data_IF_708313622646
#
_entry.id   IF_708313622646
#
_cell.length_a   1.000
_cell.length_b   1.000
_cell.length_c   1.000
_cell.angle_alpha   90.00
_cell.angle_beta   90.00
_cell.angle_gamma   90.00
#
_symmetry.space_group_name_H-M   'P 1'
#
loop_
_entity.id
_entity.type
_entity.pdbx_description
1 polymer ?
#
# COMPACT_ATOMS: atom_id res chain seq x y z
N UNK A 1 3.78 -8.59 17.64
CA UNK A 1 3.00 -7.42 16.91
C UNK A 1 3.97 -7.77 15.59
N UNK A 2 5.08 -8.08 15.43
CA UNK A 2 5.77 -8.24 14.41
C UNK A 2 5.08 -10.00 13.40
N UNK A 3 5.07 -10.98 14.01
CA UNK A 3 4.24 -12.19 13.56
C UNK A 3 2.89 -11.70 13.01
N UNK A 4 1.95 -11.26 13.87
CA UNK A 4 0.79 -10.99 12.70
C UNK A 4 0.77 -10.36 11.97
N UNK A 5 1.83 -9.32 11.84
CA UNK A 5 2.14 -8.50 10.04
C UNK A 5 2.43 -9.66 9.35
N UNK A 6 3.38 -10.28 9.76
CA UNK A 6 4.00 -11.13 8.23
C UNK A 6 3.30 -12.30 8.28
N UNK A 7 2.81 -12.93 9.39
CA UNK A 7 1.36 -13.79 8.67
C UNK A 7 0.26 -12.99 7.78
N UNK A 8 -0.45 -12.20 8.00
CA UNK A 8 -1.27 -11.60 7.02
C UNK A 8 -0.90 -11.14 5.32
N UNK A 9 0.43 -10.63 5.70
CA UNK A 9 1.15 -10.67 4.22
C UNK A 9 1.69 -11.76 3.42
N UNK A 10 1.91 -12.76 4.34
CA UNK A 10 2.31 -14.16 3.67
C UNK A 10 0.71 -14.48 3.22
N UNK A 11 -0.30 -14.85 3.88
CA UNK A 11 -1.15 -15.33 3.81
C UNK A 11 -1.94 -15.03 2.28
N UNK A 12 -1.78 -13.35 2.76
CA UNK A 12 -2.90 -12.98 1.42
C UNK A 12 -1.99 -12.79 -0.12
N UNK A 13 -0.58 -12.57 0.12
CA UNK A 13 0.31 -12.15 -1.01
C UNK A 13 0.83 -13.29 -1.59
N UNK A 14 1.09 -14.64 -0.86
CA UNK A 14 1.78 -15.38 -1.13
C UNK A 14 2.08 -15.92 -2.96
N UNK A 15 1.27 -15.72 -3.14
CA UNK A 15 0.62 -16.07 -4.84
C UNK A 15 1.53 -14.58 -5.79
N UNK A 16 1.68 -13.80 -5.31
CA UNK A 16 2.40 -12.99 -5.86
C UNK A 16 3.83 -12.05 -5.26
N UNK A 17 4.40 -13.06 -4.70
CA UNK A 17 5.84 -13.18 -4.14
C UNK A 17 6.60 -14.26 -4.89
N UNK A 18 7.49 -14.00 -5.29
CA UNK A 18 8.84 -14.52 -5.32
C UNK A 18 8.82 -15.81 -4.44
N UNK A 19 9.15 -17.13 -5.22
CA UNK A 19 9.62 -18.28 -4.13
C UNK A 19 10.67 -17.94 -3.26
N UNK A 20 10.36 -18.22 -1.61
CA UNK A 20 11.61 -17.83 -0.32
C UNK A 20 13.16 -18.30 -0.99
N UNK A 21 13.83 -17.54 -0.54
CA UNK A 21 15.41 -17.93 -0.90
C UNK A 21 15.59 -18.36 0.59
N UNK A 22 16.12 -19.82 0.02
CA UNK A 22 16.28 -20.77 1.34
C UNK A 22 18.02 -20.67 1.83
N UNK A 23 18.50 -19.87 3.08
CA UNK A 23 19.82 -20.47 3.46
C UNK A 23 19.39 -21.67 4.36
N UNK A 24 20.78 -22.47 3.79
CA UNK A 24 21.06 -23.92 4.51
C UNK A 24 21.19 -23.51 6.11
N UNK A 25 20.79 -24.14 6.79
CA UNK A 25 21.66 -24.03 8.52
C UNK A 25 22.52 -24.97 9.20
N UNK A 26 23.24 -24.30 9.77
CA UNK A 26 25.14 -24.95 10.33
C UNK A 26 24.62 -25.67 11.17
N UNK A 27 25.59 -26.56 11.42
CA UNK A 27 25.96 -28.05 12.24
C UNK A 27 27.53 -27.46 12.34
N UNK A 28 27.41 -28.12 13.84
CA UNK A 28 29.01 -28.63 14.13
C UNK A 28 29.27 -29.84 14.23
N UNK A 29 30.45 -30.09 14.58
CA UNK A 29 30.70 -31.46 14.12
C UNK A 29 30.40 -32.45 15.09
N UNK A 30 29.57 -32.48 15.87
CA UNK A 30 29.01 -33.21 17.30
C UNK A 30 27.26 -33.16 16.91
N UNK A 31 26.90 -32.71 15.66
CA UNK A 31 25.65 -32.21 14.50
C UNK A 31 24.46 -31.26 15.28
N UNK A 32 25.01 -31.09 16.50
CA UNK A 32 24.22 -29.84 16.82
C UNK A 32 24.16 -28.43 16.21
N UNK A 33 22.80 -27.83 16.06
CA UNK A 33 22.63 -26.49 15.30
C UNK A 33 23.04 -25.58 15.83
N UNK A 34 23.89 -25.26 15.21
CA UNK A 34 24.86 -24.09 15.84
C UNK A 34 24.22 -22.44 14.90
N UNK A 35 23.33 -23.03 13.85
CA UNK A 35 22.50 -21.75 13.17
C UNK A 35 21.29 -22.26 12.68
N UNK A 36 20.06 -21.92 12.71
CA UNK A 36 19.25 -22.88 12.14
C UNK A 36 18.90 -22.33 10.97
N UNK A 37 17.96 -23.00 9.60
CA UNK A 37 17.92 -22.48 8.51
C UNK A 37 17.17 -21.15 8.47
N UNK A 38 17.31 -20.63 7.47
CA UNK A 38 16.05 -19.44 7.04
C UNK A 38 15.99 -19.43 5.96
N UNK A 39 14.25 -18.95 5.71
CA UNK A 39 13.81 -18.21 4.52
C UNK A 39 14.12 -16.87 4.49
N UNK A 40 14.54 -16.08 3.54
CA UNK A 40 14.35 -14.80 2.61
C UNK A 40 13.46 -14.64 2.15
N UNK A 41 12.71 -13.55 1.96
CA UNK A 41 11.46 -13.12 0.81
C UNK A 41 11.83 -12.14 0.27
N UNK A 42 12.16 -11.94 -1.13
CA UNK A 42 11.84 -10.39 -2.02
C UNK A 42 10.71 -9.82 -1.09
N UNK A 43 10.52 -8.50 -0.86
CA UNK A 43 9.81 -7.92 -0.30
C UNK A 43 8.84 -7.47 -1.16
N UNK A 44 7.49 -7.44 -1.13
CA UNK A 44 6.46 -6.97 -2.48
C UNK A 44 5.93 -5.55 -2.13
N UNK A 45 6.04 -4.89 -0.86
CA UNK A 45 5.68 -3.66 -0.38
C UNK A 45 6.89 -3.05 0.08
N UNK A 46 6.29 -2.05 1.02
CA UNK A 46 7.20 -1.17 2.09
C UNK A 46 6.67 -1.20 3.15
N UNK A 47 5.30 -1.22 2.71
CA UNK A 47 4.51 -1.23 4.32
C UNK A 47 5.24 -1.54 5.55
N UNK A 48 5.23 -3.09 5.68
CA UNK A 48 5.77 -3.55 6.88
C UNK A 48 6.49 -3.27 7.67
N UNK A 49 7.75 -2.26 6.62
CA UNK A 49 8.68 -2.09 7.33
C UNK A 49 8.83 -0.24 8.31
N UNK A 50 7.83 0.28 7.34
CA UNK A 50 7.30 1.76 8.20
C UNK A 50 6.29 1.39 9.32
N UNK A 51 5.39 0.09 9.18
CA UNK A 51 5.05 0.12 10.95
C UNK A 51 6.05 -0.67 11.72
N UNK A 52 6.92 -1.31 11.55
CA UNK A 52 7.98 -1.54 12.13
C UNK A 52 8.70 -0.57 12.79
N UNK A 53 8.92 0.33 12.08
CA UNK A 53 9.39 2.11 12.47
C UNK A 53 8.66 2.35 13.85
N UNK A 54 7.33 2.52 12.84
CA UNK A 54 6.17 3.23 14.10
C UNK A 54 6.15 2.37 15.41
N UNK A 55 6.24 0.97 15.20
CA UNK A 55 5.81 0.21 16.54
C UNK A 55 7.71 0.23 17.05
N UNK A 56 8.36 0.52 16.90
CA UNK A 56 10.07 0.91 17.33
C UNK A 56 10.09 1.21 18.97
N UNK A 57 9.11 1.84 19.48
CA UNK A 57 9.22 2.97 19.98
C UNK A 57 8.13 3.23 20.35
N UNK A 58 7.52 3.75 21.82
CA UNK A 58 6.43 4.55 22.34
C UNK A 58 6.27 5.76 21.98
N UNK A 59 4.73 5.92 21.32
CA UNK A 59 5.13 7.37 20.89
C UNK A 59 3.82 8.13 21.57
N UNK A 60 3.32 9.18 21.83
CA UNK A 60 2.57 10.04 22.64
C UNK A 60 1.78 10.71 21.31
N UNK A 61 0.27 10.65 21.23
CA UNK A 61 -0.61 11.07 20.21
C UNK A 61 -0.44 11.96 19.52
N UNK A 62 0.41 13.26 20.58
CA UNK A 62 1.10 14.53 20.22
C UNK A 62 1.97 14.80 18.98
N UNK A 63 2.60 13.33 18.38
CA UNK A 63 4.01 13.37 17.77
C UNK A 63 2.53 12.93 16.61
N UNK A 64 1.94 12.94 16.53
CA UNK A 64 0.52 12.21 15.24
C UNK A 64 0.59 14.05 15.09
N UNK A 65 0.15 14.19 13.41
CA UNK A 65 0.90 12.78 12.09
C UNK A 65 2.47 12.42 11.84
N UNK A 66 2.19 11.35 12.13
CA UNK A 66 3.97 10.91 11.78
C UNK A 66 3.65 10.12 10.12
N UNK A 67 4.32 11.34 9.55
CA UNK A 67 4.86 10.74 7.66
C UNK A 67 6.17 10.38 8.01
N UNK A 68 6.12 8.93 7.21
CA UNK A 68 7.37 8.21 6.65
C UNK A 68 7.29 8.21 5.46
N UNK A 69 8.27 8.41 4.52
CA UNK A 69 8.91 8.48 3.20
C UNK A 69 9.87 7.74 3.16
N UNK A 70 9.79 6.92 1.70
CA UNK A 70 11.07 5.87 1.28
C UNK A 70 11.21 6.27 -0.56
N UNK A 71 12.29 5.99 -0.90
CA UNK A 71 12.45 5.81 -2.30
C UNK A 71 12.73 3.89 -2.25
N UNK A 72 11.80 3.29 -2.15
CA UNK A 72 11.52 1.50 -1.46
C UNK A 72 11.35 0.69 -2.85
N UNK A 73 12.33 0.25 -3.15
CA UNK A 73 12.32 -1.02 -4.27
C UNK A 73 11.74 -2.54 -3.63
N UNK A 74 10.75 -2.78 -4.64
CA UNK A 74 9.92 -3.79 -4.40
C UNK A 74 10.09 -5.08 -5.28
N UNK A 75 9.50 -6.31 -4.91
CA UNK A 75 9.75 -7.73 -6.44
C UNK A 75 8.24 -8.20 -5.97
N UNK A 76 7.80 -8.08 -7.18
CA UNK A 76 6.39 -8.99 -7.19
C UNK A 76 6.51 -10.05 -8.56
N UNK A 77 5.31 -10.97 -7.97
CA UNK A 77 5.52 -12.35 -9.26
C UNK A 77 4.35 -12.12 -9.82
N UNK A 78 4.62 -11.19 -10.75
CA UNK A 78 3.60 -10.44 -11.86
C UNK A 78 4.14 -12.49 -12.99
N UNK A 79 2.49 -12.92 -13.22
CA UNK A 79 2.61 -13.66 -14.67
C UNK A 79 3.12 -13.12 -15.41
N UNK A 80 3.60 -13.49 -16.45
CA UNK A 80 4.49 -13.36 -17.79
C UNK A 80 3.39 -12.72 -18.51
N UNK A 81 2.07 -13.16 -18.88
CA UNK A 81 1.16 -12.35 -19.31
C UNK A 81 0.43 -11.10 -19.16
N UNK A 82 1.06 -10.93 -17.92
CA UNK A 82 0.53 -9.53 -17.80
C UNK A 82 1.38 -8.23 -17.62
N UNK A 83 2.82 -8.20 -17.67
CA UNK A 83 3.96 -7.80 -17.63
C UNK A 83 3.96 -6.88 -19.05
N UNK A 84 3.84 -5.66 -18.52
CA UNK A 84 3.85 -4.65 -19.94
C UNK A 84 4.84 -3.54 -19.70
N UNK A 85 5.93 -3.61 -20.69
CA UNK A 85 7.04 -2.38 -20.40
C UNK A 85 7.19 -1.87 -19.00
N UNK A 86 7.63 -0.88 -18.96
CA UNK A 86 7.79 -0.25 -17.43
C UNK A 86 6.78 0.19 -17.37
N UNK A 87 5.79 -0.11 -17.46
CA UNK A 87 4.22 0.40 -16.57
C UNK A 87 3.75 -0.86 -15.53
N UNK A 88 4.44 -1.94 -16.13
CA UNK A 88 4.16 -3.51 -14.54
C UNK A 88 5.36 -4.28 -15.09
N UNK A 89 5.96 -4.02 -14.20
CA UNK A 89 7.54 -5.05 -14.12
C UNK A 89 7.56 -5.90 -12.67
N UNK A 90 8.48 -6.45 -12.75
CA UNK A 90 8.19 -7.69 -11.57
C UNK A 90 9.53 -7.29 -10.61
N UNK A 91 10.25 -5.63 -10.81
CA UNK A 91 11.12 -5.07 -9.91
C UNK A 91 11.08 -3.89 -10.08
N UNK A 92 10.34 -2.77 -8.81
CA UNK A 92 10.41 -1.51 -9.73
C UNK A 92 10.44 -0.37 -7.78
N UNK A 93 11.04 0.60 -8.51
CA UNK A 93 10.75 1.31 -7.18
C UNK A 93 10.19 2.26 -7.17
N UNK A 94 9.18 2.56 -5.72
CA UNK A 94 8.10 3.48 -5.14
C UNK A 94 8.40 4.63 -4.51
N UNK A 95 8.16 5.69 -4.87
CA UNK A 95 7.97 6.55 -3.90
C UNK A 95 6.85 6.79 -3.04
N UNK A 96 7.50 5.59 -1.48
CA UNK A 96 6.08 5.81 -1.46
C UNK A 96 6.12 5.88 0.17
N UNK A 97 4.90 6.66 0.78
CA UNK A 97 4.50 7.09 2.23
C UNK A 97 3.61 6.34 2.88
N UNK A 98 4.08 6.47 4.25
CA UNK A 98 2.75 5.64 5.46
C UNK A 98 2.60 6.97 6.26
N UNK A 99 1.72 7.54 6.21
CA UNK A 99 0.97 8.03 7.02
C UNK A 99 0.16 7.69 8.42
N UNK A 100 1.08 8.11 9.49
CA UNK A 100 0.07 7.39 11.00
C UNK A 100 -0.51 8.77 11.59
N UNK A 101 -1.55 8.52 11.81
CA UNK A 101 -2.64 9.98 11.98
C UNK A 101 -3.69 9.57 12.94
N UNK A 102 -4.45 10.59 13.65
CA UNK A 102 -5.84 10.44 14.73
C UNK A 102 -6.70 10.19 13.36
N UNK A 103 -7.80 10.19 13.90
CA UNK A 103 -9.23 10.01 12.89
C UNK A 103 -9.56 11.27 12.63
N UNK A 104 -9.21 12.61 13.51
CA UNK A 104 -9.74 13.47 13.90
C UNK A 104 -8.86 14.75 12.89
N UNK A 105 -7.30 13.93 12.41
CA UNK A 105 -6.43 14.61 11.60
C UNK A 105 -6.73 13.92 9.64
N UNK A 106 -7.58 12.73 9.95
CA UNK A 106 -7.44 12.02 8.67
C UNK A 106 -7.92 12.54 7.29
N UNK A 107 -8.72 13.34 7.52
CA UNK A 107 -9.54 14.28 6.53
C UNK A 107 -8.49 15.09 5.84
N UNK A 108 -8.14 15.56 6.75
CA UNK A 108 -6.88 16.77 6.39
C UNK A 108 -5.81 16.40 5.73
N UNK A 109 -5.21 15.43 6.06
CA UNK A 109 -4.09 14.47 5.83
C UNK A 109 -4.54 13.94 4.53
N UNK A 110 -5.43 13.29 4.13
CA UNK A 110 -5.72 12.90 3.12
C UNK A 110 -6.14 14.27 1.82
N UNK A 111 -6.74 15.46 2.27
CA UNK A 111 -6.80 16.14 1.30
C UNK A 111 -5.14 16.72 0.86
N UNK A 112 -4.29 17.01 1.32
CA UNK A 112 -3.18 17.16 1.91
C UNK A 112 -2.03 16.34 0.53
N UNK A 113 -2.39 15.37 0.78
CA UNK A 113 -1.57 14.36 0.19
C UNK A 113 -2.35 14.31 -1.16
N UNK A 114 -3.97 14.11 -1.30
CA UNK A 114 -4.01 14.54 -2.83
C UNK A 114 -3.90 15.53 -3.61
N UNK A 115 -3.42 16.75 -2.79
CA UNK A 115 -3.58 17.87 -3.53
C UNK A 115 -1.80 17.59 -3.80
N UNK A 116 -1.11 17.47 -3.07
CA UNK A 116 0.30 17.14 -3.76
C UNK A 116 0.40 15.94 -4.54
N UNK A 117 0.10 15.25 -4.72
CA UNK A 117 -0.32 14.03 -5.92
C UNK A 117 -0.38 14.80 -7.04
N UNK A 118 -1.88 15.41 -7.30
CA UNK A 118 -1.92 16.16 -8.81
C UNK A 118 -0.90 17.53 -8.92
N UNK A 119 -0.67 18.05 -7.48
CA UNK A 119 0.42 19.32 -8.13
C UNK A 119 1.70 18.64 -8.78
N UNK A 120 2.31 17.55 -8.21
CA UNK A 120 3.32 16.54 -8.61
C UNK A 120 3.09 15.96 -10.12
N UNK A 121 2.00 15.78 -10.51
CA UNK A 121 1.77 15.10 -11.50
C UNK A 121 1.65 16.34 -12.93
N UNK A 122 1.20 17.27 -12.40
CA UNK A 122 1.12 18.64 -13.20
C UNK A 122 2.21 18.95 -13.26
N UNK A 123 3.27 18.77 -12.39
CA UNK A 123 4.88 19.62 -12.78
C UNK A 123 5.61 18.40 -13.87
N UNK A 124 4.91 17.27 -14.05
CA UNK A 124 5.39 16.23 -14.90
C UNK A 124 4.59 16.31 -16.17
N UNK A 125 3.59 16.91 -16.34
CA UNK A 125 3.11 17.73 -17.32
C UNK A 125 1.70 17.11 -17.76
N UNK A 126 1.25 16.15 -16.89
CA UNK A 126 -0.39 15.40 -16.88
C UNK A 126 -1.22 16.13 -16.33
N UNK A 127 -2.12 16.63 -16.84
CA UNK A 127 -3.20 17.92 -16.75
C UNK A 127 -4.79 17.10 -16.77
N UNK A 128 -4.91 16.09 -17.62
CA UNK A 128 -5.95 15.28 -17.67
C UNK A 128 -6.18 13.71 -16.44
N UNK A 129 -6.94 14.48 -15.36
CA UNK A 129 -6.83 13.24 -14.18
C UNK A 129 -8.17 13.07 -14.09
N UNK A 130 -8.94 12.00 -13.60
CA UNK A 130 -9.88 11.29 -12.58
C UNK A 130 -9.32 10.70 -11.83
N UNK A 131 -10.70 10.67 -10.58
CA UNK A 131 -10.22 9.94 -9.36
C UNK A 131 -10.94 8.51 -9.31
N UNK A 132 -10.65 7.44 -8.84
CA UNK A 132 -11.20 5.84 -9.03
C UNK A 132 -10.96 5.66 -7.47
N UNK A 133 -12.50 5.46 -7.19
CA UNK A 133 -12.88 5.29 -5.55
C UNK A 133 -12.64 3.32 -5.86
N UNK A 134 -11.64 2.39 -5.10
CA UNK A 134 -12.14 1.14 -4.96
C UNK A 134 -12.96 0.96 -3.90
N UNK A 135 -14.26 0.24 -3.73
CA UNK A 135 -14.74 -0.37 -2.39
C UNK A 135 -14.79 -1.58 -2.14
N UNK A 136 -14.71 -1.92 -0.89
CA UNK A 136 -14.96 -3.47 -0.12
C UNK A 136 -15.36 -4.67 -1.29
N UNK A 137 -14.55 -5.54 -1.54
CA UNK A 137 -14.99 -6.92 -2.15
C UNK A 137 -16.00 -7.68 -0.57
N UNK A 138 -17.01 -7.92 -0.68
CA UNK A 138 -17.48 -8.41 0.26
C UNK A 138 -17.07 -10.00 0.66
N UNK A 139 -16.51 -10.86 -0.15
CA UNK A 139 -16.19 -11.73 -0.16
C UNK A 139 -14.31 -12.07 0.11
N UNK A 140 -13.75 -10.92 0.01
CA UNK A 140 -12.42 -10.68 0.94
C UNK A 140 -11.64 -9.66 1.37
N UNK A 141 -12.10 -9.15 2.71
CA UNK A 141 -11.75 -7.89 3.37
C UNK A 141 -11.46 -8.16 4.66
N UNK A 142 -10.96 -7.38 5.55
CA UNK A 142 -10.27 -7.24 6.61
C UNK A 142 -10.89 -6.29 7.81
N UNK A 143 -11.35 -6.35 8.63
CA UNK A 143 -11.99 -5.44 9.68
C UNK A 143 -13.10 -5.65 9.58
N UNK A 144 -14.38 -4.53 10.07
CA UNK A 144 -15.70 -4.84 10.73
C UNK A 144 -16.11 -3.62 9.26
N UNK A 145 -17.64 -4.28 8.75
CA UNK A 145 -17.90 -3.03 7.87
C UNK A 145 -18.43 -1.93 8.31
N UNK A 146 -18.50 -1.29 9.55
CA UNK A 146 -18.05 -0.02 9.75
C UNK A 146 -17.01 0.62 9.89
N UNK A 147 -15.81 -0.12 10.00
CA UNK A 147 -14.49 0.73 9.46
C UNK A 147 -14.88 0.73 7.99
N UNK A 148 -15.16 0.03 7.35
CA UNK A 148 -15.38 0.20 5.82
C UNK A 148 -15.71 1.12 5.13
N UNK A 149 -17.15 1.00 5.84
CA UNK A 149 -18.13 1.93 5.53
C UNK A 149 -17.25 3.53 5.20
N UNK A 150 -17.40 3.61 7.27
CA UNK A 150 -16.48 5.07 7.30
C UNK A 150 -15.40 5.40 6.56
N UNK A 151 -14.53 4.54 6.28
CA UNK A 151 -13.03 4.88 5.68
C UNK A 151 -13.18 5.39 4.16
N UNK A 152 -14.66 4.65 3.76
CA UNK A 152 -14.69 4.96 2.63
C UNK A 152 -15.87 6.01 2.39
N UNK A 153 -16.72 6.72 2.89
CA UNK A 153 -17.15 7.54 3.30
C UNK A 153 -16.07 8.96 3.39
N UNK A 154 -15.36 8.66 4.00
CA UNK A 154 -13.87 9.58 4.24
C UNK A 154 -13.41 10.12 3.04
N UNK A 155 -12.63 9.08 2.24
CA UNK A 155 -12.36 8.94 0.89
C UNK A 155 -13.46 9.75 0.06
N UNK A 156 -14.66 9.81 -0.22
CA UNK A 156 -15.50 9.96 -0.99
C UNK A 156 -15.69 11.62 -0.98
N UNK A 157 -15.91 12.11 0.32
CA UNK A 157 -15.56 13.35 0.61
C UNK A 157 -14.56 14.23 0.17
N UNK A 158 -13.36 13.63 0.49
CA UNK A 158 -11.96 14.33 0.01
C UNK A 158 -11.79 14.06 -1.70
N UNK A 159 -11.94 12.78 -2.07
CA UNK A 159 -12.32 12.68 -3.54
C UNK A 159 -13.48 13.60 -4.60
N UNK A 160 -14.06 14.30 -3.95
CA UNK A 160 -15.70 14.74 -4.30
C UNK A 160 -14.82 16.40 -4.13
N UNK A 161 -14.39 16.60 -2.86
CA UNK A 161 -13.83 17.93 -2.57
C UNK A 161 -12.95 18.12 -3.63
N UNK A 162 -12.27 17.63 -4.26
CA UNK A 162 -11.29 18.07 -5.30
C UNK A 162 -11.74 18.66 -6.42
N UNK A 163 -12.75 18.68 -6.79
CA UNK A 163 -13.18 19.09 -8.12
C UNK A 163 -12.58 17.96 -9.43
N UNK A 164 -12.24 17.03 -9.35
CA UNK A 164 -12.08 16.23 -10.16
C UNK A 164 -12.89 15.23 -10.21
N UNK A 165 -13.51 14.59 -11.10
CA UNK A 165 -14.73 13.40 -11.94
C UNK A 165 -14.09 12.25 -10.95
N UNK A 166 -15.24 11.74 -10.44
CA UNK A 166 -14.77 10.45 -9.18
C UNK A 166 -15.65 9.19 -9.72
N UNK A 167 -14.96 8.66 -10.37
CA UNK A 167 -15.03 7.18 -10.48
C UNK A 167 -15.42 5.73 -9.95
N UNK A 168 -16.64 4.84 -9.52
CA UNK A 168 -16.97 3.80 -8.78
C UNK A 168 -15.34 2.73 -9.26
N UNK A 169 -15.17 2.20 -8.69
CA UNK A 169 -14.77 0.58 -9.04
C UNK A 169 -15.19 -0.13 -7.77
N UNK A 170 -16.12 -0.71 -7.77
CA UNK A 170 -16.78 -1.90 -6.86
C UNK A 170 -15.82 -2.56 -6.88
N UNK A 171 -15.71 -3.44 -5.20
CA UNK A 171 -14.62 -4.53 -5.48
C UNK A 171 -13.24 -4.50 -5.62
N UNK A 172 -12.66 -3.19 -6.17
CA UNK A 172 -11.43 -2.98 -6.50
C UNK A 172 -10.40 -2.75 -5.91
N UNK A 173 -11.11 -2.11 -4.35
CA UNK A 173 -9.98 -2.03 -3.45
C UNK A 173 -9.31 -3.67 -2.54
N UNK A 174 -7.99 -2.77 -1.81
CA UNK A 174 -7.09 -4.41 -1.17
C UNK A 174 -7.94 -4.47 0.13
N UNK A 175 -7.46 -5.96 0.06
CA UNK A 175 -8.43 -6.77 1.06
C UNK A 175 -8.20 -5.80 2.61
N UNK A 176 -7.17 -4.86 3.27
CA UNK A 176 -7.40 -4.31 4.00
C UNK A 176 -7.74 -3.00 4.17
N UNK A 177 -8.36 -2.36 2.93
CA UNK A 177 -8.85 -1.21 3.23
C UNK A 177 -8.99 -0.36 1.71
N UNK A 178 -10.18 0.39 2.18
CA UNK A 178 -10.63 1.36 0.38
C UNK A 178 -9.24 2.50 -0.59
N UNK A 179 -9.51 2.52 -1.32
CA UNK A 179 -8.49 3.60 -1.43
C UNK A 179 -8.96 4.17 -3.12
N UNK A 180 -8.33 5.66 -3.24
CA UNK A 180 -8.76 6.28 -4.11
C UNK A 180 -7.28 6.11 -4.91
N UNK A 181 -7.61 5.90 -6.56
CA UNK A 181 -6.53 5.79 -7.74
C UNK A 181 -6.41 7.35 -8.40
N UNK A 182 -5.34 7.67 -8.75
CA UNK A 182 -5.17 8.70 -9.50
C UNK A 182 -5.07 7.93 -10.72
N UNK A 183 -5.80 8.46 -11.74
CA UNK A 183 -5.90 7.78 -13.28
C UNK A 183 -5.39 9.10 -14.00
N UNK A 184 -4.58 9.26 -15.11
CA UNK A 184 -3.81 10.25 -16.06
C UNK A 184 -4.22 9.07 -17.28
N UNK A 185 -4.98 10.22 -18.00
CA UNK A 185 -4.90 9.75 -19.32
C UNK A 185 -4.04 10.62 -20.27
N UNK A 186 -3.13 9.76 -21.28
CA UNK A 186 -1.91 9.88 -22.36
C UNK A 186 -2.86 10.48 -23.18
N UNK A 187 -2.06 10.87 -24.31
CA UNK A 187 -2.72 11.68 -25.67
C UNK A 187 -3.11 11.10 -26.44
N UNK A 188 -3.03 9.72 -26.22
CA UNK A 188 -3.84 8.57 -27.67
C UNK A 188 -5.14 8.29 -26.35
N UNK A 189 -5.84 8.75 -25.53
CA UNK A 189 -6.44 8.32 -24.88
C UNK A 189 -6.58 7.26 -23.92
N UNK A 190 -5.45 6.56 -23.72
CA UNK A 190 -5.16 5.05 -22.53
C UNK A 190 -5.01 5.58 -21.48
N UNK A 191 -5.61 5.14 -20.06
CA UNK A 191 -5.43 5.38 -18.94
C UNK A 191 -4.43 4.61 -18.40
N UNK A 192 -3.71 5.40 -17.32
CA UNK A 192 -2.89 4.82 -16.51
C UNK A 192 -2.61 5.39 -14.58
N UNK A 193 -2.85 4.27 -14.12
CA UNK A 193 -2.85 4.54 -12.57
C UNK A 193 -1.53 5.38 -12.29
N UNK A 194 -1.25 6.50 -11.82
CA UNK A 194 -0.12 7.39 -11.62
C UNK A 194 0.37 7.18 -9.75
N UNK A 195 -1.10 7.02 -8.88
CA UNK A 195 -0.73 7.21 -7.76
C UNK A 195 -1.69 6.31 -6.96
N UNK A 196 -1.58 6.07 -5.98
CA UNK A 196 -3.14 5.34 -4.90
C UNK A 196 -2.30 6.16 -3.55
N UNK A 197 -3.71 6.57 -3.29
CA UNK A 197 -3.84 6.40 -1.36
C UNK A 197 -4.75 5.65 -0.86
N UNK A 198 -4.17 4.57 0.04
CA UNK A 198 -5.04 3.49 0.49
C UNK A 198 -5.29 4.00 2.14
N UNK A 199 -6.51 3.86 2.73
CA UNK A 199 -7.10 4.05 3.87
C UNK A 199 -7.01 2.79 4.47
N UNK A 200 -6.19 2.61 5.34
CA UNK A 200 -6.15 1.16 6.11
C UNK A 200 -7.16 0.74 7.17
N UNK A 201 -7.51 -0.32 7.16
CA UNK A 201 -9.12 -0.05 8.47
C UNK A 201 -8.69 -1.21 9.06
N UNK A 202 -7.73 -1.97 9.12
CA UNK A 202 -6.89 -2.92 10.12
C UNK A 202 -6.70 -2.44 11.11
N UNK A 203 -7.16 -2.98 12.49
CA UNK A 203 -6.33 -1.79 13.65
C UNK A 203 -4.67 -2.05 13.79
N UNK A 204 -4.08 -1.10 13.85
CA UNK A 204 -2.92 -1.06 13.96
C UNK A 204 -2.53 -1.85 15.61
N UNK A 205 -1.82 -2.91 15.07
CA UNK A 205 -1.20 -3.19 15.99
C UNK A 205 -0.47 -2.80 17.38
#
# INVERSE_FOLDING_TARGET
ASDVYKRQHLDFYADGMFPPMQLDGETDDEGTVTKPAQDYYAKPMNCPMHNLIFASRGRSYRELPLRLFEFGTVYRYEKSGVIHGLTRARGFTQDDAHIYCTEDQLEQELTTVLEFIISLLRDYGLDDFYLELSTKDPNKFVGTDEIWERSTEILERVATTSGLELVPDPAGAAFYGPKISVQARDAIGRTWQMSTCLLYTSPSP
#
